data_IF_066570012314
#
_entry.id   IF_066570012314
#
_cell.length_a   1.000
_cell.length_b   1.000
_cell.length_c   1.000
_cell.angle_alpha   90.00
_cell.angle_beta   90.00
_cell.angle_gamma   90.00
#
_symmetry.space_group_name_H-M   'P 1'
#
loop_
_entity.id
_entity.type
_entity.pdbx_description
1 polymer ?
#
# COMPACT_ATOMS: atom_id res chain seq x y z
N UNK A 1 -10.39 -10.71 -14.40
CA UNK A 1 -9.63 -11.74 -14.90
C UNK A 1 -10.68 -11.74 -16.22
N UNK A 2 -10.82 -13.16 -16.92
CA UNK A 2 -11.28 -13.24 -18.27
C UNK A 2 -12.69 -13.64 -18.29
N UNK A 3 -12.64 -14.66 -16.75
CA UNK A 3 -14.17 -15.12 -16.35
C UNK A 3 -15.09 -14.31 -15.54
N UNK A 4 -14.75 -13.29 -15.42
CA UNK A 4 -15.06 -12.22 -14.59
C UNK A 4 -15.75 -10.86 -15.04
N UNK A 5 -16.43 -9.82 -13.93
CA UNK A 5 -16.15 -8.38 -14.69
C UNK A 5 -15.14 -7.45 -15.07
N UNK A 6 -14.15 -8.11 -14.93
CA UNK A 6 -12.84 -7.48 -16.00
C UNK A 6 -11.99 -6.26 -15.49
N UNK A 7 -12.00 -6.15 -14.06
CA UNK A 7 -11.52 -5.09 -13.32
C UNK A 7 -9.77 -5.03 -13.46
N UNK A 8 -9.27 -3.92 -14.14
CA UNK A 8 -7.76 -3.86 -14.77
C UNK A 8 -7.32 -2.78 -13.63
N UNK A 9 -7.99 -2.12 -12.99
CA UNK A 9 -7.24 -0.72 -11.90
C UNK A 9 -7.25 -1.60 -10.73
N UNK A 10 -5.97 -1.24 -10.15
CA UNK A 10 -5.64 -1.34 -8.69
C UNK A 10 -5.28 -0.14 -8.04
N UNK A 11 -5.99 -0.12 -6.93
CA UNK A 11 -5.44 1.67 -6.18
C UNK A 11 -5.66 1.14 -5.01
N UNK A 12 -4.10 0.80 -4.30
CA UNK A 12 -3.69 0.85 -2.96
C UNK A 12 -3.20 1.90 -1.94
N UNK A 13 -3.47 1.91 -0.81
CA UNK A 13 -2.38 2.51 0.55
C UNK A 13 -1.06 2.73 0.67
N UNK A 14 -0.55 3.87 0.71
CA UNK A 14 0.84 4.14 1.22
C UNK A 14 0.60 4.47 2.65
N UNK A 15 1.46 3.45 3.68
CA UNK A 15 1.07 3.31 5.28
C UNK A 15 -0.34 2.89 5.30
N UNK A 16 -0.85 3.13 6.68
CA UNK A 16 -2.40 2.73 6.89
C UNK A 16 -3.56 4.19 6.29
N UNK A 17 -4.45 3.52 5.84
CA UNK A 17 -5.61 4.02 6.22
C UNK A 17 -6.86 4.08 6.86
N UNK A 18 -7.90 4.44 6.80
CA UNK A 18 -9.36 4.43 7.60
C UNK A 18 -9.27 2.98 7.71
N UNK A 19 -9.46 1.99 6.56
CA UNK A 19 -9.68 0.76 6.38
C UNK A 19 -8.85 0.03 6.80
N UNK A 20 -7.49 0.48 7.69
CA UNK A 20 -6.82 -0.23 8.03
C UNK A 20 -6.76 -0.62 9.74
N UNK A 21 -6.27 -1.95 10.32
CA UNK A 21 -6.39 -2.38 11.65
C UNK A 21 -6.26 -1.80 12.71
N UNK A 22 -5.53 -0.48 12.36
CA UNK A 22 -4.72 0.73 13.02
C UNK A 22 -3.82 1.30 12.48
N UNK A 23 -3.36 2.37 12.65
CA UNK A 23 -2.35 3.85 12.22
C UNK A 23 -1.34 3.26 11.94
N UNK A 24 -0.36 3.33 11.11
CA UNK A 24 0.89 2.50 11.25
C UNK A 24 1.87 3.58 9.70
N UNK A 25 2.83 3.73 10.35
CA UNK A 25 4.04 4.59 8.79
C UNK A 25 5.01 3.04 8.19
N UNK A 26 5.69 3.56 7.50
CA UNK A 26 6.74 2.79 6.85
C UNK A 26 8.36 2.71 8.23
N UNK A 27 7.82 3.64 8.52
CA UNK A 27 9.19 4.22 9.58
C UNK A 27 8.82 4.14 11.11
N UNK A 28 9.80 3.80 11.76
CA UNK A 28 10.17 4.75 13.06
C UNK A 28 9.58 6.01 13.17
N UNK A 29 8.88 6.27 14.41
CA UNK A 29 8.79 7.64 14.73
C UNK A 29 10.11 9.10 14.87
N UNK A 30 10.36 9.60 13.87
CA UNK A 30 11.50 10.51 14.03
C UNK A 30 12.19 10.32 13.51
N UNK A 31 12.46 9.15 12.42
CA UNK A 31 13.21 8.55 11.69
C UNK A 31 13.34 9.35 10.54
N UNK A 32 14.06 10.70 10.45
CA UNK A 32 14.43 11.84 8.95
C UNK A 32 15.15 11.07 7.94
N UNK A 33 15.97 9.91 8.62
CA UNK A 33 17.05 9.05 7.26
C UNK A 33 16.51 7.95 6.96
N UNK A 34 15.30 7.38 6.60
CA UNK A 34 14.98 6.75 6.51
C UNK A 34 15.21 5.26 6.77
N UNK A 35 16.17 5.18 7.84
CA UNK A 35 17.23 3.70 8.45
C UNK A 35 15.98 2.69 8.63
N UNK A 36 14.47 2.97 9.45
CA UNK A 36 13.53 2.06 9.60
C UNK A 36 12.68 1.94 8.56
N UNK A 37 12.84 2.10 7.62
CA UNK A 37 12.28 1.98 6.18
C UNK A 37 11.68 0.60 6.07
N UNK A 38 10.65 0.09 6.29
CA UNK A 38 10.27 -1.44 5.97
C UNK A 38 8.44 -1.93 5.48
N UNK A 39 8.44 -2.63 5.05
CA UNK A 39 7.01 -2.61 4.11
C UNK A 39 6.57 -3.86 4.85
N UNK A 40 7.17 -4.37 5.59
CA UNK A 40 6.76 -6.07 6.17
C UNK A 40 5.44 -6.15 6.44
N UNK A 41 4.70 -4.90 7.34
CA UNK A 41 3.15 -5.15 7.44
C UNK A 41 2.62 -5.45 5.92
N UNK A 42 2.91 -4.55 4.79
CA UNK A 42 2.20 -4.63 3.56
C UNK A 42 2.36 -6.08 3.07
N UNK A 43 3.65 -6.84 3.19
CA UNK A 43 3.87 -8.32 2.36
C UNK A 43 2.90 -9.58 2.99
N UNK A 44 2.50 -9.44 4.35
CA UNK A 44 1.70 -10.32 5.19
C UNK A 44 0.38 -10.50 4.29
N UNK A 45 -0.54 -9.64 3.30
CA UNK A 45 -1.63 -9.56 2.87
C UNK A 45 -1.64 -8.94 1.59
N UNK A 46 -1.17 -7.28 1.47
CA UNK A 46 -1.62 -6.59 0.82
C UNK A 46 -0.97 -7.24 -0.37
N UNK A 47 0.17 -6.94 0.02
CA UNK A 47 1.29 -7.33 -1.51
C UNK A 47 1.08 -8.99 -2.07
N UNK A 48 0.79 -9.83 -1.58
CA UNK A 48 0.48 -11.59 -1.68
C UNK A 48 -0.96 -11.11 -2.69
N UNK A 49 -1.81 -10.40 -2.18
CA UNK A 49 -3.24 -9.81 -3.01
C UNK A 49 -3.28 -9.10 -4.00
N UNK A 50 -2.42 -8.87 -3.94
CA UNK A 50 -2.06 -7.17 -5.61
C UNK A 50 -1.09 -8.41 -6.63
N UNK A 51 0.01 -9.10 -6.36
CA UNK A 51 0.18 -10.09 -7.06
C UNK A 51 -0.80 -10.97 -7.52
N UNK A 52 -1.91 -11.82 -7.04
CA UNK A 52 -2.99 -12.63 -7.80
C UNK A 52 -3.38 -11.80 -8.50
N UNK A 53 -3.79 -10.62 -8.13
CA UNK A 53 -4.66 -9.82 -8.81
C UNK A 53 -3.80 -9.49 -10.24
N UNK A 54 -2.54 -8.93 -10.13
CA UNK A 54 -1.63 -8.58 -11.55
C UNK A 54 -1.79 -9.49 -12.30
N UNK A 55 -1.26 -11.03 -11.97
CA UNK A 55 -1.20 -12.05 -12.72
C UNK A 55 -2.38 -12.79 -13.30
N UNK A 56 -4.05 -12.34 -12.75
CA UNK A 56 -5.11 -12.26 -13.57
C UNK A 56 -5.14 -11.05 -14.10
N UNK A 57 -4.89 -10.13 -14.73
CA UNK A 57 -5.18 -8.82 -15.01
C UNK A 57 -4.05 -9.12 -16.39
N UNK A 58 -2.83 -9.33 -15.71
CA UNK A 58 -1.82 -9.47 -17.08
C UNK A 58 -1.34 -7.93 -17.52
N UNK A 59 -1.87 -7.66 -18.77
CA UNK A 59 -0.66 -6.49 -19.58
C UNK A 59 -1.86 -5.21 -19.76
N UNK A 60 -2.55 -5.33 -19.20
CA UNK A 60 -3.48 -4.27 -19.42
C UNK A 60 -3.60 -3.58 -17.29
N UNK A 61 -3.36 -3.93 -16.67
CA UNK A 61 -2.98 -3.51 -15.67
C UNK A 61 -2.44 -1.55 -15.18
N UNK A 62 -3.28 -1.28 -14.55
CA UNK A 62 -3.30 0.20 -14.22
C UNK A 62 -3.01 0.34 -12.71
N UNK A 63 -1.65 0.54 -12.06
CA UNK A 63 -1.67 0.60 -10.72
C UNK A 63 -1.19 1.65 -9.75
N UNK A 64 -2.00 1.77 -9.09
CA UNK A 64 -0.94 3.48 -8.40
C UNK A 64 -1.53 3.03 -7.29
N UNK A 65 -0.19 3.81 -6.07
CA UNK A 65 -0.31 3.64 -4.71
C UNK A 65 -0.75 5.50 -3.78
N UNK A 66 -1.32 5.74 -3.50
CA UNK A 66 -1.49 6.95 -3.09
C UNK A 66 -1.44 7.35 -1.25
N UNK A 67 -0.98 8.10 -0.37
CA UNK A 67 -0.43 8.16 0.59
C UNK A 67 -1.64 8.71 1.47
N UNK A 68 -1.84 8.09 2.87
CA UNK A 68 -3.21 8.67 3.69
C UNK A 68 -2.60 10.11 4.54
N UNK A 69 -1.59 9.64 5.12
CA UNK A 69 -0.47 10.80 6.45
C UNK A 69 0.62 10.35 5.76
N UNK A 70 1.48 11.45 6.04
CA UNK A 70 2.98 11.18 6.23
C UNK A 70 3.10 10.52 8.09
N UNK A 71 4.37 10.25 7.90
CA UNK A 71 4.88 9.76 9.55
C UNK A 71 4.29 11.32 10.46
N UNK A 72 4.28 11.10 11.19
CA UNK A 72 3.57 12.25 12.58
C UNK A 72 4.54 13.42 12.54
N UNK A 73 6.08 12.94 12.68
CA UNK A 73 6.97 14.53 12.95
C UNK A 73 7.12 15.20 11.65
N UNK A 74 6.51 14.78 10.70
CA UNK A 74 6.99 15.28 9.35
C UNK A 74 5.29 16.42 9.22
N UNK A 75 4.86 16.65 9.85
CA UNK A 75 3.17 16.84 10.14
C UNK A 75 3.59 18.26 11.24
N UNK A 76 2.66 19.41 11.30
CA UNK A 76 2.52 20.20 11.83
C UNK A 76 1.45 20.75 13.35
N UNK A 77 0.86 19.74 13.55
CA UNK A 77 -0.72 19.35 14.08
C UNK A 77 -0.12 18.90 14.96
#
# INVERSE_FOLDING_TARGET
GENGIGYNIIRTNIHSCDFSTGSYTYIEEGDAELKTFSIEKDKEYRIPMIKKAANLIKDNLVFYASPWSPPAFMKTN
#
